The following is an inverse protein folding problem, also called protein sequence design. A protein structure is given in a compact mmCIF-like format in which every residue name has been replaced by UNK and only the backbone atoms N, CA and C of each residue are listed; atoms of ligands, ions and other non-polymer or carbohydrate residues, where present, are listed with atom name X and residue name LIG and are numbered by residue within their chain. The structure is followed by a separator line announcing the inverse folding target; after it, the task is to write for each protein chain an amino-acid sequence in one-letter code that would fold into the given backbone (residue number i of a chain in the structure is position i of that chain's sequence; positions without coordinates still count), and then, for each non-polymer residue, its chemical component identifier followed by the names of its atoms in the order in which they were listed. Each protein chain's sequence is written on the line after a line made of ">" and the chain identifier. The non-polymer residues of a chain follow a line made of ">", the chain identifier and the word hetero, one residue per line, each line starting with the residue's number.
data_IF_558967815741
#
_entry.id   IF_558967815741
#
_cell.length_a   1.000
_cell.length_b   1.000
_cell.length_c   1.000
_cell.angle_alpha   90.00
_cell.angle_beta   90.00
_cell.angle_gamma   90.00
#
_symmetry.space_group_name_H-M   'P 1'
#
loop_
_entity.id
_entity.type
_entity.pdbx_description
1 polymer ?
#
# COMPACT_ATOMS: atom_id res chain seq x y z
N UNK A 1 -42.91 11.63 -71.16
CA UNK A 1 -43.53 11.16 -69.97
C UNK A 1 -43.25 10.47 -69.43
N UNK A 2 -42.95 10.76 -67.89
CA UNK A 2 -42.46 10.12 -66.35
C UNK A 2 -44.00 9.58 -66.39
N UNK A 3 -44.17 8.66 -65.24
CA UNK A 3 -44.62 8.48 -64.08
C UNK A 3 -44.03 7.57 -62.95
N UNK A 4 -43.26 7.94 -62.04
CA UNK A 4 -43.68 7.38 -60.49
C UNK A 4 -43.68 5.91 -60.67
N UNK A 5 -42.18 5.05 -60.11
CA UNK A 5 -43.39 3.86 -59.18
C UNK A 5 -42.60 3.74 -57.90
N UNK A 6 -42.85 4.02 -56.46
CA UNK A 6 -42.79 3.91 -55.59
C UNK A 6 -42.44 2.55 -54.97
N UNK A 7 -41.30 2.66 -54.32
CA UNK A 7 -40.53 1.36 -53.50
C UNK A 7 -39.59 1.86 -52.27
N UNK A 8 -40.26 1.63 -51.31
CA UNK A 8 -39.89 1.44 -49.46
C UNK A 8 -38.22 2.20 -49.10
N UNK A 9 -38.48 2.90 -48.65
CA UNK A 9 -37.71 3.60 -47.73
C UNK A 9 -37.31 1.88 -46.57
N UNK A 10 -36.09 1.44 -46.53
CA UNK A 10 -35.33 0.42 -46.12
C UNK A 10 -35.09 1.40 -44.75
N UNK A 11 -35.84 1.39 -43.90
CA UNK A 11 -35.03 1.50 -42.42
C UNK A 11 -34.15 0.44 -41.55
N UNK A 12 -32.75 0.64 -42.25
CA UNK A 12 -31.75 -0.03 -41.68
C UNK A 12 -30.87 0.27 -40.28
N UNK A 13 -31.70 -0.11 -38.84
CA UNK A 13 -31.77 0.02 -38.04
C UNK A 13 -30.05 -0.38 -37.40
N UNK A 14 -29.51 0.31 -37.15
CA UNK A 14 -27.94 0.39 -36.71
C UNK A 14 -28.05 0.09 -35.10
N UNK A 15 -28.12 -0.59 -34.26
CA UNK A 15 -28.16 -0.21 -32.89
C UNK A 15 -26.90 0.05 -33.30
N UNK A 16 -26.55 1.54 -32.43
CA UNK A 16 -25.16 1.59 -32.20
C UNK A 16 -25.01 1.80 -30.18
N UNK A 17 -24.80 0.59 -29.78
CA UNK A 17 -25.02 0.12 -28.41
C UNK A 17 -24.05 1.03 -27.76
N UNK A 18 -24.61 1.64 -26.79
CA UNK A 18 -23.99 2.62 -25.92
C UNK A 18 -22.76 1.82 -24.88
N UNK A 19 -21.62 1.82 -25.16
CA UNK A 19 -20.63 1.79 -24.35
C UNK A 19 -20.87 2.97 -23.05
N UNK A 20 -20.90 2.89 -22.31
CA UNK A 20 -21.16 3.61 -21.18
C UNK A 20 -19.43 3.46 -20.84
N UNK A 21 -18.56 5.09 -21.02
CA UNK A 21 -17.15 5.19 -20.94
C UNK A 21 -17.73 5.44 -19.25
N UNK A 22 -17.51 5.10 -18.02
CA UNK A 22 -16.94 4.90 -17.06
C UNK A 22 -16.15 6.07 -17.18
N UNK A 23 -16.25 6.98 -16.43
CA UNK A 23 -14.98 8.64 -16.49
C UNK A 23 -13.89 7.80 -15.42
N UNK A 24 -12.81 7.61 -15.88
CA UNK A 24 -11.15 7.83 -15.24
C UNK A 24 -11.51 9.24 -14.52
N UNK A 25 -11.30 8.96 -13.64
CA UNK A 25 -11.47 10.71 -12.73
C UNK A 25 -9.96 10.82 -13.56
N UNK A 26 -10.33 12.34 -13.61
CA UNK A 26 -9.92 13.32 -14.07
C UNK A 26 -8.57 14.14 -13.36
N UNK A 27 -7.37 12.98 -13.56
CA UNK A 27 -6.43 13.87 -12.88
C UNK A 27 -6.09 15.22 -13.32
N UNK A 28 -6.37 15.89 -12.61
CA UNK A 28 -5.62 17.48 -13.02
C UNK A 28 -4.57 17.09 -13.64
N UNK A 29 -4.32 17.45 -14.73
CA UNK A 29 -3.30 18.00 -15.78
C UNK A 29 -2.41 19.20 -15.29
N UNK A 30 -1.85 19.30 -14.80
CA UNK A 30 -0.96 20.72 -13.83
C UNK A 30 -0.04 20.93 -14.74
N UNK A 31 0.05 22.28 -15.05
CA UNK A 31 0.99 22.75 -16.27
C UNK A 31 2.10 21.74 -16.30
N UNK A 32 2.71 21.54 -17.27
CA UNK A 32 3.67 20.83 -17.59
C UNK A 32 4.90 21.46 -17.45
N UNK A 33 5.30 21.15 -15.85
CA UNK A 33 6.90 21.19 -15.65
C UNK A 33 8.17 20.79 -16.69
N UNK A 34 8.57 21.97 -16.65
CA UNK A 34 9.91 21.37 -17.36
C UNK A 34 10.73 19.81 -16.89
N UNK A 35 10.57 19.19 -17.81
CA UNK A 35 11.44 18.10 -17.53
C UNK A 35 12.59 17.85 -17.47
N UNK A 36 13.52 17.63 -16.48
CA UNK A 36 15.03 16.61 -16.75
C UNK A 36 14.82 15.19 -16.34
N UNK A 37 16.00 14.83 -17.12
CA UNK A 37 16.41 14.01 -17.19
C UNK A 37 17.52 13.33 -16.87
N UNK A 38 17.74 12.20 -16.04
CA UNK A 38 18.82 11.94 -15.73
C UNK A 38 19.51 10.76 -16.86
N UNK A 39 20.69 11.63 -17.18
CA UNK A 39 21.21 11.21 -18.00
C UNK A 39 22.42 10.17 -17.52
N UNK A 40 23.07 10.58 -16.46
CA UNK A 40 24.33 9.63 -15.00
C UNK A 40 25.44 10.06 -16.34
N UNK A 41 26.13 10.81 -17.12
CA UNK A 41 26.86 11.16 -17.23
C UNK A 41 28.29 10.37 -17.42
N UNK A 42 28.54 9.77 -18.66
CA UNK A 42 29.68 9.08 -18.92
C UNK A 42 31.22 9.16 -18.04
N UNK A 43 31.36 8.26 -17.22
CA UNK A 43 33.01 8.33 -16.82
C UNK A 43 32.76 7.78 -15.69
N UNK A 44 33.76 6.48 -15.48
CA UNK A 44 33.82 5.81 -14.09
C UNK A 44 33.98 7.42 -13.03
N UNK A 45 33.52 7.23 -11.24
CA UNK A 45 34.20 7.42 -10.66
C UNK A 45 34.34 8.59 -9.94
N UNK A 46 32.97 9.43 -10.12
CA UNK A 46 33.16 11.23 -10.13
C UNK A 46 31.91 12.00 -9.87
N UNK A 47 31.08 11.36 -11.04
CA UNK A 47 29.59 12.04 -11.20
C UNK A 47 28.37 11.85 -10.97
N UNK A 48 28.40 10.88 -9.73
CA UNK A 48 27.22 10.24 -9.37
C UNK A 48 26.55 11.11 -8.53
N UNK A 49 26.57 12.55 -8.28
CA UNK A 49 26.27 13.79 -7.48
C UNK A 49 24.94 14.33 -8.45
N UNK A 50 23.67 13.94 -7.64
CA UNK A 50 22.65 14.95 -8.02
C UNK A 50 22.92 16.50 -8.85
N UNK A 51 23.35 17.40 -7.48
CA UNK A 51 24.00 18.95 -8.03
C UNK A 51 25.00 18.86 -8.72
N UNK A 52 25.41 17.75 -9.96
CA UNK A 52 26.59 18.30 -11.08
C UNK A 52 25.51 18.29 -12.34
N UNK A 53 25.62 19.50 -13.11
CA UNK A 53 24.36 19.79 -14.36
C UNK A 53 24.48 18.65 -15.21
N UNK A 54 25.76 18.61 -15.59
CA UNK A 54 26.27 17.17 -16.33
C UNK A 54 25.65 16.31 -16.37
N UNK A 55 25.43 15.47 -15.23
CA UNK A 55 24.85 14.41 -14.99
C UNK A 55 23.18 14.01 -15.79
N UNK A 56 22.42 15.66 -15.94
CA UNK A 56 21.76 15.81 -16.72
C UNK A 56 21.60 16.15 -18.17
N UNK A 57 20.46 15.62 -18.74
CA UNK A 57 19.75 15.92 -19.94
C UNK A 57 20.14 17.47 -20.27
N UNK A 58 20.41 17.83 -20.95
CA UNK A 58 21.17 19.50 -21.42
C UNK A 58 22.14 19.98 -20.64
N UNK A 59 22.84 19.35 -19.64
CA UNK A 59 23.74 20.05 -19.12
C UNK A 59 23.25 21.04 -17.75
N UNK A 60 21.94 20.99 -17.45
CA UNK A 60 21.04 21.81 -16.44
C UNK A 60 20.98 21.48 -15.42
N UNK A 61 20.66 21.34 -13.96
CA UNK A 61 20.45 21.42 -12.90
C UNK A 61 18.32 20.91 -12.74
N UNK A 62 17.70 20.38 -12.11
CA UNK A 62 16.63 20.64 -12.09
C UNK A 62 16.10 21.60 -11.09
N UNK A 63 15.21 22.51 -11.50
CA UNK A 63 14.83 23.56 -10.52
C UNK A 63 13.66 23.02 -10.25
N UNK A 64 13.21 24.27 -8.46
CA UNK A 64 11.66 24.37 -8.40
C UNK A 64 10.65 23.76 -8.79
N UNK A 65 9.76 22.77 -8.67
CA UNK A 65 8.54 22.31 -9.37
C UNK A 65 8.97 22.00 -10.86
N UNK A 66 10.43 21.64 -11.09
CA UNK A 66 10.58 20.94 -12.37
C UNK A 66 10.03 19.39 -12.09
N UNK A 67 9.51 18.41 -13.21
CA UNK A 67 9.91 17.15 -12.94
C UNK A 67 10.87 16.63 -13.13
N UNK A 68 11.26 15.26 -12.71
CA UNK A 68 12.16 14.86 -12.83
C UNK A 68 12.09 12.86 -13.14
N UNK A 69 13.06 12.80 -14.28
CA UNK A 69 12.75 11.44 -15.07
C UNK A 69 14.10 10.68 -14.86
N UNK A 70 14.37 9.24 -14.41
CA UNK A 70 15.04 8.45 -14.70
C UNK A 70 14.79 7.33 -15.08
N UNK A 71 15.33 7.49 -16.55
CA UNK A 71 15.06 6.58 -17.68
C UNK A 71 16.33 5.60 -17.28
N UNK A 72 16.40 4.90 -18.95
CA UNK A 72 17.36 3.90 -19.03
C UNK A 72 19.15 4.17 -19.23
N UNK A 73 19.48 5.28 -19.19
CA UNK A 73 20.73 5.79 -19.76
C UNK A 73 21.56 5.38 -18.64
N UNK A 74 21.58 4.53 -18.03
CA UNK A 74 23.01 4.44 -16.55
C UNK A 74 23.01 2.97 -16.40
N UNK A 75 24.09 2.31 -15.51
CA UNK A 75 24.21 1.20 -15.38
C UNK A 75 23.29 0.76 -14.08
N UNK A 76 22.98 -0.30 -13.87
CA UNK A 76 22.40 -0.76 -12.50
C UNK A 76 23.33 -0.89 -11.18
N UNK A 77 22.91 -0.86 -9.91
CA UNK A 77 23.90 -0.40 -8.75
C UNK A 77 24.38 0.87 -8.46
N UNK A 78 23.77 1.67 -9.65
CA UNK A 78 24.19 3.49 -9.46
C UNK A 78 23.79 4.24 -8.39
N UNK A 79 24.65 4.66 -7.45
CA UNK A 79 24.32 5.00 -6.12
C UNK A 79 24.80 6.44 -6.12
N UNK A 80 23.67 7.31 -6.35
CA UNK A 80 23.59 8.82 -6.54
C UNK A 80 23.88 9.70 -4.86
N UNK A 81 24.44 10.85 -5.15
CA UNK A 81 24.50 11.59 -3.66
C UNK A 81 23.66 11.99 -4.06
N UNK A 82 22.54 12.96 -3.15
CA UNK A 82 21.80 14.10 -2.73
C UNK A 82 22.79 14.96 -2.24
N UNK A 83 22.53 16.28 -2.21
CA UNK A 83 23.41 16.90 -1.02
C UNK A 83 22.16 17.84 -1.10
N UNK A 84 21.68 18.96 -0.04
CA UNK A 84 20.71 20.03 0.11
C UNK A 84 19.38 18.94 0.16
N UNK A 85 18.67 20.43 -0.11
CA UNK A 85 17.02 19.95 -0.47
C UNK A 85 16.94 20.57 -2.22
N UNK A 86 16.02 19.22 -2.55
CA UNK A 86 15.73 19.43 -4.18
C UNK A 86 14.42 19.13 -3.99
N UNK A 87 13.87 20.10 -4.89
CA UNK A 87 12.65 20.39 -5.06
C UNK A 87 11.88 20.12 -6.07
N UNK A 88 10.98 19.40 -6.15
CA UNK A 88 10.60 18.64 -7.64
C UNK A 88 8.66 18.61 -7.38
N UNK A 89 8.46 19.12 -8.68
CA UNK A 89 6.75 18.33 -8.05
C UNK A 89 6.23 16.87 -8.78
N UNK A 90 7.51 16.24 -9.57
CA UNK A 90 7.24 14.58 -9.70
C UNK A 90 8.51 14.27 -9.90
N UNK A 91 8.49 12.95 -9.22
CA UNK A 91 9.57 11.82 -9.69
C UNK A 91 9.12 10.52 -10.16
N UNK A 92 9.64 10.58 -11.17
CA UNK A 92 9.51 9.71 -12.59
C UNK A 92 10.31 8.31 -12.18
N UNK A 93 10.06 7.40 -12.25
CA UNK A 93 11.39 6.11 -12.70
C UNK A 93 10.66 5.29 -13.84
N UNK A 94 11.43 5.48 -14.84
CA UNK A 94 11.02 4.68 -16.09
C UNK A 94 12.07 3.65 -16.37
N UNK A 95 12.72 2.62 -15.71
CA UNK A 95 13.90 2.11 -16.17
C UNK A 95 13.97 0.55 -15.10
N UNK A 96 14.76 -0.17 -15.76
CA UNK A 96 14.71 -1.72 -15.02
C UNK A 96 16.22 -1.59 -14.26
N UNK A 97 16.75 -0.75 -14.23
CA UNK A 97 18.51 -0.78 -13.54
C UNK A 97 18.23 -0.11 -12.39
N UNK A 98 17.92 -1.27 -11.09
CA UNK A 98 18.66 -0.48 -10.03
C UNK A 98 19.19 0.29 -9.46
N UNK A 99 19.05 1.58 -8.59
CA UNK A 99 19.54 2.44 -8.21
C UNK A 99 19.52 2.81 -6.71
N UNK A 100 20.33 3.73 -6.26
CA UNK A 100 20.01 4.22 -4.95
C UNK A 100 19.91 5.76 -5.11
N UNK A 101 19.29 6.41 -4.07
CA UNK A 101 19.44 7.95 -3.93
C UNK A 101 19.46 8.01 -2.37
N UNK A 102 21.08 8.64 -2.19
CA UNK A 102 21.37 8.75 -0.84
C UNK A 102 21.74 10.13 -0.53
N UNK A 103 21.52 10.09 0.89
CA UNK A 103 21.82 11.08 1.98
C UNK A 103 23.25 11.06 1.40
N UNK A 104 24.02 12.49 1.31
CA UNK A 104 25.09 12.94 1.10
C UNK A 104 25.20 13.70 2.96
N UNK A 105 26.36 12.43 3.23
CA UNK A 105 26.51 12.11 5.19
C UNK A 105 27.34 13.87 5.64
N UNK A 106 27.88 14.36 4.46
CA UNK A 106 28.47 15.47 5.06
C UNK A 106 27.38 16.76 4.60
N UNK A 107 26.87 16.91 3.81
CA UNK A 107 26.09 17.78 3.42
C UNK A 107 24.74 17.95 4.73
N UNK A 108 24.38 16.97 5.85
CA UNK A 108 23.48 16.34 6.58
C UNK A 108 22.25 15.93 6.24
N UNK A 109 21.04 15.94 6.38
CA UNK A 109 20.04 15.51 5.80
C UNK A 109 19.17 16.05 4.89
N UNK A 110 19.77 15.28 3.43
CA UNK A 110 19.49 15.75 2.40
C UNK A 110 18.04 15.51 1.72
N UNK A 111 16.83 16.08 1.83
CA UNK A 111 15.76 15.88 1.26
C UNK A 111 15.30 16.00 -0.13
N UNK A 112 14.45 15.23 -0.74
CA UNK A 112 13.53 15.28 -1.83
C UNK A 112 12.27 15.90 -1.24
N UNK A 113 12.31 17.00 -2.14
CA UNK A 113 10.82 17.63 -1.90
C UNK A 113 9.78 17.77 -2.94
N UNK A 114 8.80 16.79 -2.55
CA UNK A 114 7.72 16.71 -3.73
C UNK A 114 6.20 17.72 -3.61
N UNK A 115 6.34 19.25 -4.53
CA UNK A 115 5.96 19.87 -4.34
C UNK A 115 4.18 19.95 -4.52
N UNK A 116 3.94 18.78 -5.48
CA UNK A 116 3.08 18.05 -5.73
C UNK A 116 2.91 16.35 -5.97
N UNK A 117 3.58 16.54 -4.61
CA UNK A 117 3.49 14.53 -3.98
C UNK A 117 3.59 13.51 -4.91
N UNK A 118 4.29 13.49 -6.09
CA UNK A 118 3.47 12.66 -6.87
C UNK A 118 5.29 11.69 -7.17
N UNK A 119 5.37 10.32 -6.89
CA UNK A 119 6.16 9.44 -7.51
C UNK A 119 5.93 8.38 -8.29
N UNK A 120 6.08 8.38 -9.51
CA UNK A 120 5.64 7.49 -10.64
C UNK A 120 6.87 6.34 -10.42
N UNK A 121 6.69 4.74 -10.66
CA UNK A 121 7.27 4.01 -10.87
C UNK A 121 6.57 3.09 -11.95
N UNK A 122 6.98 3.64 -13.50
CA UNK A 122 6.22 3.30 -14.50
C UNK A 122 6.83 1.87 -15.16
N UNK A 123 8.18 1.45 -15.27
CA UNK A 123 8.50 0.46 -15.71
C UNK A 123 8.43 -0.67 -14.91
N UNK A 124 7.25 -1.79 -16.10
CA UNK A 124 6.51 -3.14 -14.94
C UNK A 124 7.78 -4.02 -14.94
N UNK A 125 9.06 -4.04 -15.58
CA UNK A 125 10.27 -4.89 -15.50
C UNK A 125 11.37 -4.60 -14.46
N UNK A 126 10.84 -3.59 -13.23
CA UNK A 126 12.22 -3.05 -12.34
C UNK A 126 12.77 -3.74 -11.72
N UNK A 127 13.85 -3.17 -11.57
CA UNK A 127 14.75 -4.00 -10.65
C UNK A 127 14.61 -3.10 -8.92
N UNK A 128 15.41 -3.47 -8.16
CA UNK A 128 14.81 -2.63 -6.45
C UNK A 128 15.90 -1.24 -7.03
N UNK A 129 14.60 -0.18 -6.43
CA UNK A 129 14.85 1.36 -6.32
C UNK A 129 14.83 1.64 -4.92
N UNK A 130 15.82 2.52 -4.39
CA UNK A 130 16.75 2.55 -3.19
C UNK A 130 16.01 4.38 -3.18
N UNK A 131 15.35 4.94 -2.47
CA UNK A 131 15.51 6.38 -1.91
C UNK A 131 16.23 6.27 -0.35
N UNK A 132 17.07 6.66 0.02
CA UNK A 132 17.80 6.63 1.35
C UNK A 132 18.15 8.08 1.55
N UNK A 133 17.63 9.00 0.98
CA UNK A 133 17.47 10.54 1.07
C UNK A 133 16.14 10.78 1.72
N UNK A 134 15.74 11.66 2.71
CA UNK A 134 14.54 12.06 3.23
C UNK A 134 13.69 12.43 2.03
N UNK A 135 12.53 12.79 2.32
CA UNK A 135 11.10 12.60 1.41
C UNK A 135 9.91 13.57 1.85
N UNK A 136 10.08 14.94 1.46
CA UNK A 136 8.84 15.43 2.43
C UNK A 136 7.74 15.83 1.09
N UNK A 137 6.74 15.75 1.70
CA UNK A 137 5.33 15.69 0.78
C UNK A 137 4.84 17.01 0.65
N UNK A 138 4.50 17.84 0.22
CA UNK A 138 4.07 19.41 0.15
C UNK A 138 2.47 18.94 -0.14
N UNK A 139 2.19 18.13 -0.59
CA UNK A 139 1.03 17.87 -1.44
C UNK A 139 0.59 16.64 -0.91
N UNK A 140 -0.86 15.76 -1.04
CA UNK A 140 -1.43 14.65 -0.74
C UNK A 140 -0.26 14.34 -1.97
N UNK A 141 0.44 12.67 -1.33
CA UNK A 141 0.91 12.09 -1.90
C UNK A 141 0.11 11.07 -3.39
N UNK A 142 1.14 11.24 -4.21
CA UNK A 142 0.40 9.86 -4.79
C UNK A 142 1.52 9.86 -6.21
N UNK A 143 0.95 8.47 -5.48
CA UNK A 143 3.06 6.98 -5.64
C UNK A 143 2.56 5.86 -6.67
N UNK A 144 2.37 6.27 -7.51
CA UNK A 144 2.17 5.31 -8.82
C UNK A 144 3.37 4.22 -8.55
N UNK A 145 3.21 3.14 -7.86
CA UNK A 145 4.61 1.91 -7.50
C UNK A 145 4.40 1.13 -8.70
N UNK A 146 4.71 0.75 -9.69
CA UNK A 146 4.70 -0.76 -10.39
C UNK A 146 5.72 -1.42 -10.70
N UNK A 147 5.27 -2.67 -10.88
CA UNK A 147 6.52 -3.93 -11.35
C UNK A 147 7.01 -4.84 -10.10
N UNK A 148 7.67 -5.63 -10.89
CA UNK A 148 8.49 -7.02 -10.19
C UNK A 148 9.40 -6.21 -8.73
N UNK A 149 9.94 -4.91 -8.99
CA UNK A 149 11.06 -5.36 -7.72
C UNK A 149 10.57 -4.27 -6.94
N UNK A 150 11.24 -4.10 -5.79
CA UNK A 150 11.09 -3.45 -4.73
C UNK A 150 10.97 -2.29 -4.71
N UNK A 151 10.09 -0.70 -4.99
CA UNK A 151 10.36 0.74 -4.23
C UNK A 151 11.18 0.83 -2.48
N UNK A 152 11.95 0.75 -2.70
CA UNK A 152 12.40 0.93 -1.15
C UNK A 152 12.54 2.55 -0.82
N UNK A 153 12.27 3.01 0.20
CA UNK A 153 12.35 4.04 0.89
C UNK A 153 12.51 4.27 2.25
N UNK A 154 14.13 4.39 2.62
CA UNK A 154 14.35 3.73 3.96
C UNK A 154 14.90 5.45 4.38
N UNK A 155 15.04 6.62 3.51
CA UNK A 155 14.47 7.84 4.39
C UNK A 155 13.83 8.09 4.79
N UNK A 156 13.25 9.08 5.78
CA UNK A 156 12.34 9.99 6.59
C UNK A 156 10.93 10.19 5.49
N UNK A 157 10.23 10.12 5.43
CA UNK A 157 8.92 10.42 4.56
C UNK A 157 8.08 11.48 5.79
N UNK A 158 7.85 13.02 4.92
CA UNK A 158 7.20 13.85 5.77
C UNK A 158 6.62 14.06 5.17
N UNK A 159 5.36 15.14 5.95
CA UNK A 159 4.71 15.99 5.52
C UNK A 159 3.07 15.29 5.49
N UNK A 160 2.39 15.74 4.04
CA UNK A 160 1.26 15.03 3.82
C UNK A 160 0.77 13.36 3.97
N UNK A 161 0.07 13.07 3.16
CA UNK A 161 -0.46 11.60 3.23
C UNK A 161 0.64 10.83 2.20
N UNK A 162 0.49 9.67 2.15
CA UNK A 162 1.06 8.68 0.87
C UNK A 162 0.02 8.03 0.35
N UNK A 163 -0.09 8.44 -1.16
CA UNK A 163 -1.52 7.45 -1.36
C UNK A 163 -0.63 6.35 -2.81
N UNK A 164 -0.55 5.02 -1.88
CA UNK A 164 -0.09 4.01 -3.05
C UNK A 164 -1.24 3.11 -4.04
N UNK A 165 -0.40 3.49 -5.19
CA UNK A 165 -0.83 3.04 -6.36
C UNK A 165 -0.40 2.20 -7.39
N UNK A 166 -0.91 1.64 -8.09
CA UNK A 166 0.10 0.21 -8.71
C UNK A 166 0.72 -0.86 -8.26
N UNK A 167 0.59 -2.02 -9.04
CA UNK A 167 0.50 -3.61 -8.31
C UNK A 167 2.18 -3.72 -7.60
N UNK A 168 3.13 -2.98 -7.63
CA UNK A 168 4.23 -2.72 -7.27
C UNK A 168 4.44 -2.58 -5.61
N UNK A 169 5.50 -3.25 -5.13
CA UNK A 169 5.73 -3.36 -3.38
C UNK A 169 6.86 -2.00 -3.11
N UNK A 170 6.17 -1.05 -2.11
CA UNK A 170 6.75 -0.18 -1.31
C UNK A 170 7.04 -0.44 -0.21
N UNK A 171 8.13 -0.33 0.21
CA UNK A 171 8.79 -0.76 1.49
C UNK A 171 9.22 0.50 1.78
N UNK A 172 8.22 1.15 2.92
CA UNK A 172 8.89 1.70 4.12
C UNK A 172 9.35 1.50 5.18
N UNK A 173 10.97 2.00 5.35
CA UNK A 173 11.75 1.32 6.50
C UNK A 173 11.98 2.70 7.56
N UNK A 174 11.82 3.78 6.74
CA UNK A 174 12.19 5.25 7.96
C UNK A 174 11.21 5.45 9.20
N UNK A 175 11.81 6.02 9.99
CA UNK A 175 11.15 6.38 11.13
C UNK A 175 10.12 7.61 10.56
N UNK A 176 9.00 7.47 10.22
CA UNK A 176 8.04 8.14 9.00
C UNK A 176 7.14 9.01 9.87
N UNK A 177 7.08 10.56 9.31
CA UNK A 177 6.26 11.45 10.06
C UNK A 177 5.15 12.06 8.99
N UNK A 178 4.85 11.27 7.98
CA UNK A 178 3.99 11.53 6.89
C UNK A 178 2.99 11.66 7.65
N UNK A 179 1.30 12.04 7.01
CA UNK A 179 0.39 12.29 7.76
C UNK A 179 -0.44 10.89 8.19
N UNK A 180 -0.62 9.87 6.99
CA UNK A 180 -1.35 8.42 6.94
C UNK A 180 -0.82 8.06 5.63
N UNK A 181 -1.35 6.77 5.48
CA UNK A 181 -0.62 5.83 4.46
C UNK A 181 -2.00 5.34 4.23
N UNK A 182 -2.12 5.60 2.59
CA UNK A 182 -3.24 4.80 2.03
C UNK A 182 -2.64 4.11 0.57
N UNK A 183 -3.10 3.13 0.81
CA UNK A 183 -3.19 2.20 -0.52
C UNK A 183 -4.46 1.58 -0.95
N UNK A 184 -4.04 1.96 -2.55
CA UNK A 184 -5.21 1.52 -2.97
C UNK A 184 -5.04 -0.01 -4.28
N UNK A 185 -3.46 -0.26 -4.61
CA UNK A 185 -2.92 -1.38 -4.91
C UNK A 185 -2.09 -1.88 -4.65
N UNK A 186 -1.28 -2.94 -4.94
CA UNK A 186 -0.56 -3.46 -4.26
C UNK A 186 0.13 -3.57 -3.14
N UNK A 187 1.48 -3.53 -2.65
CA UNK A 187 1.67 -3.98 -1.21
C UNK A 187 2.48 -2.55 -0.59
N UNK A 188 2.08 -2.64 0.41
CA UNK A 188 3.49 -1.58 1.34
C UNK A 188 4.04 -2.72 2.32
N UNK A 189 4.99 -2.56 2.16
CA UNK A 189 5.91 -3.79 3.36
C UNK A 189 6.54 -2.35 4.27
N UNK A 190 6.18 -3.43 6.08
CA UNK A 190 6.88 -2.44 6.90
C UNK A 190 7.81 -3.81 7.96
N UNK A 191 8.25 -3.11 8.55
CA UNK A 191 8.83 -3.98 9.92
C UNK A 191 8.90 -3.35 11.47
N UNK A 192 8.80 -2.35 11.19
CA UNK A 192 7.89 -1.28 12.25
C UNK A 192 6.90 -0.27 12.11
N UNK A 193 6.19 -0.17 13.40
CA UNK A 193 4.87 0.82 13.18
C UNK A 193 5.13 2.14 12.68
N UNK A 194 6.22 2.21 13.31
CA UNK A 194 6.79 4.12 12.80
C UNK A 194 7.31 3.81 10.79
N UNK A 195 7.30 3.07 10.52
CA UNK A 195 7.01 2.83 9.22
C UNK A 195 5.85 3.43 8.67
N UNK A 196 4.57 3.27 8.80
CA UNK A 196 3.07 3.97 8.62
C UNK A 196 2.97 5.25 8.44
N UNK A 197 3.96 6.36 9.07
CA UNK A 197 3.89 7.55 9.34
C UNK A 197 3.27 7.67 10.99
N UNK A 198 2.78 9.22 10.93
CA UNK A 198 2.02 9.37 12.08
C UNK A 198 1.61 8.34 12.92
N UNK A 199 1.39 7.67 14.09
CA UNK A 199 0.71 7.10 15.37
C UNK A 199 -0.96 7.43 14.83
N UNK A 200 -1.56 8.47 14.78
CA UNK A 200 -2.78 8.89 14.54
C UNK A 200 -3.02 8.79 13.25
N UNK A 201 -2.22 8.52 12.38
CA UNK A 201 -2.50 8.13 11.04
C UNK A 201 -3.28 7.53 10.57
N UNK A 202 -4.37 6.90 9.82
CA UNK A 202 -5.26 6.41 9.81
C UNK A 202 -4.59 5.34 8.31
N UNK A 203 -4.63 4.19 8.55
CA UNK A 203 -3.64 3.21 6.76
C UNK A 203 -5.14 2.96 6.80
N UNK A 204 -5.45 3.26 5.07
CA UNK A 204 -6.71 2.60 4.55
C UNK A 204 -5.94 1.53 3.85
N UNK A 205 -6.74 1.07 3.79
CA UNK A 205 -6.43 -0.61 2.60
C UNK A 205 -7.54 -0.71 1.55
N UNK A 206 -7.52 -0.50 0.39
CA UNK A 206 -8.27 -0.70 -0.08
C UNK A 206 -8.85 -2.08 -0.78
N UNK A 207 -7.77 -2.37 -2.11
CA UNK A 207 -7.78 -4.02 -2.79
C UNK A 207 -5.94 -4.27 -2.96
N UNK A 208 -5.72 -4.26 -1.54
CA UNK A 208 -3.93 -3.68 -1.21
C UNK A 208 -3.47 -4.82 0.33
N UNK A 209 -2.55 -5.22 -0.05
CA UNK A 209 -1.73 -5.70 1.20
C UNK A 209 -1.02 -4.65 2.01
N UNK A 210 -0.81 -5.05 3.46
CA UNK A 210 0.15 -4.89 4.05
C UNK A 210 1.27 -5.89 4.40
N UNK A 211 2.54 -5.54 4.03
CA UNK A 211 3.33 -6.62 4.11
C UNK A 211 4.01 -6.46 5.80
N UNK A 212 3.98 -7.98 6.64
CA UNK A 212 4.55 -6.78 7.94
C UNK A 212 6.06 -8.20 8.07
N UNK A 213 7.26 -7.94 8.28
CA UNK A 213 8.29 -8.80 8.98
C UNK A 213 8.47 -8.33 10.15
N UNK A 214 8.71 -9.82 10.86
CA UNK A 214 8.96 -9.76 12.36
C UNK A 214 7.72 -9.85 13.05
N UNK A 215 7.46 -9.53 14.40
CA UNK A 215 6.57 -9.04 15.39
C UNK A 215 6.55 -7.45 15.68
N UNK A 216 5.63 -7.28 15.27
CA UNK A 216 5.11 -4.83 14.82
C UNK A 216 3.76 -5.38 15.61
N UNK A 217 3.91 -4.24 16.77
CA UNK A 217 2.43 -3.49 17.32
C UNK A 217 2.40 -2.94 16.16
N UNK A 218 0.87 -2.95 15.39
CA UNK A 218 0.05 -1.76 14.79
C UNK A 218 -0.48 -0.46 15.33
N UNK A 219 -0.45 0.38 15.53
CA UNK A 219 -1.16 1.74 16.86
C UNK A 219 -2.22 2.18 15.79
N UNK A 220 -2.13 2.27 14.49
CA UNK A 220 -2.67 3.21 13.64
C UNK A 220 -4.00 2.53 13.47
N UNK A 221 -4.71 3.27 13.50
CA UNK A 221 -6.26 2.75 13.09
C UNK A 221 -6.22 1.81 11.58
N UNK A 222 -7.26 1.11 11.22
CA UNK A 222 -7.26 0.55 9.77
C UNK A 222 -8.52 0.99 9.39
N UNK A 223 -8.49 1.37 8.10
CA UNK A 223 -9.65 1.49 6.99
C UNK A 223 -9.60 0.11 6.06
N UNK A 224 -10.67 -0.24 6.18
CA UNK A 224 -10.93 -1.30 5.02
C UNK A 224 -11.98 -0.56 3.71
N UNK A 225 -11.21 0.00 3.24
CA UNK A 225 -12.18 0.40 1.88
C UNK A 225 -12.31 -0.28 0.97
N UNK A 226 -11.78 -1.68 0.77
CA UNK A 226 -12.44 -2.91 -0.21
C UNK A 226 -11.50 -4.03 0.66
N UNK A 227 -10.62 -4.93 0.07
CA UNK A 227 -10.38 -5.78 0.75
C UNK A 227 -9.17 -5.84 1.22
N UNK A 228 -8.73 -5.45 2.19
CA UNK A 228 -7.36 -5.50 2.88
C UNK A 228 -6.77 -6.82 3.73
N UNK A 229 -5.29 -6.80 2.92
CA UNK A 229 -4.85 -8.01 3.21
C UNK A 229 -3.73 -7.70 3.99
N UNK A 230 -3.42 -8.50 5.71
CA UNK A 230 -2.37 -8.47 6.53
C UNK A 230 -1.86 -9.35 5.89
N UNK A 231 -0.27 -9.38 5.37
CA UNK A 231 0.52 -10.76 4.70
C UNK A 231 1.62 -10.60 6.27
N UNK A 232 1.96 -11.95 7.04
CA UNK A 232 2.85 -11.91 7.96
C UNK A 232 3.53 -13.22 7.75
N UNK A 233 4.61 -13.49 7.19
CA UNK A 233 5.65 -14.49 7.06
C UNK A 233 5.96 -14.74 8.08
N UNK A 234 6.32 -14.53 9.16
CA UNK A 234 6.80 -15.01 10.37
C UNK A 234 6.04 -13.49 11.37
N UNK A 235 6.48 -14.05 12.87
CA UNK A 235 6.52 -13.57 14.18
C UNK A 235 4.96 -13.53 14.44
N UNK A 236 4.50 -12.59 15.32
CA UNK A 236 3.04 -12.19 15.61
C UNK A 236 3.18 -10.45 15.22
N UNK A 237 2.07 -10.19 14.47
CA UNK A 237 1.17 -9.00 14.50
C UNK A 237 0.05 -8.57 15.35
N UNK A 238 0.08 -7.50 16.25
CA UNK A 238 -0.99 -6.90 17.38
C UNK A 238 -1.39 -5.38 16.92
N UNK A 239 -2.93 -5.58 16.20
CA UNK A 239 -3.30 -4.38 15.68
C UNK A 239 -4.10 -3.90 16.67
N UNK A 240 -3.61 -2.75 16.81
CA UNK A 240 -4.45 -2.34 18.01
C UNK A 240 -5.17 -1.09 17.81
N UNK A 241 -4.81 -0.24 17.19
CA UNK A 241 -5.59 1.26 16.24
C UNK A 241 -7.04 0.93 16.06
N UNK A 242 -7.84 -0.57 16.04
CA UNK A 242 -9.12 -0.34 15.78
C UNK A 242 -8.86 -0.96 14.21
N UNK A 243 -9.89 -0.86 13.53
CA UNK A 243 -10.28 -1.30 11.97
C UNK A 243 -11.77 -1.43 11.93
N UNK A 244 -12.22 -0.70 11.18
CA UNK A 244 -13.43 -0.12 10.52
C UNK A 244 -13.52 -0.26 8.83
N UNK A 245 -14.07 0.27 8.56
CA UNK A 245 -15.03 0.39 6.75
C UNK A 245 -15.56 -0.84 6.78
N UNK A 246 -16.42 -0.86 5.15
CA UNK A 246 -17.32 -1.95 4.79
C UNK A 246 -16.44 -2.84 4.25
N UNK A 247 -14.95 -3.15 4.22
CA UNK A 247 -14.24 -4.18 3.57
C UNK A 247 -13.94 -4.96 4.33
N UNK A 248 -13.75 -6.08 3.68
CA UNK A 248 -13.00 -7.44 3.69
C UNK A 248 -11.42 -7.39 4.16
N UNK A 249 -11.59 -8.44 5.43
CA UNK A 249 -10.10 -8.34 5.99
C UNK A 249 -9.62 -9.82 5.91
N UNK A 250 -8.14 -10.31 5.17
CA UNK A 250 -7.87 -11.08 5.07
C UNK A 250 -6.64 -11.45 5.71
N UNK A 251 -6.38 -12.05 6.39
CA UNK A 251 -4.47 -12.77 6.75
C UNK A 251 -4.65 -13.69 6.07
N UNK A 252 -2.68 -13.43 5.97
CA UNK A 252 -2.33 -14.07 4.68
C UNK A 252 -0.64 -14.11 5.84
N UNK A 253 0.12 -15.21 5.22
CA UNK A 253 1.50 -15.94 5.74
C UNK A 253 1.34 -16.33 7.07
N UNK A 254 2.20 -17.67 6.85
CA UNK A 254 1.95 -18.71 8.36
C UNK A 254 2.30 -17.74 9.83
N UNK A 255 2.37 -16.69 10.14
CA UNK A 255 2.42 -15.97 11.26
C UNK A 255 1.44 -15.48 12.12
N UNK A 256 1.25 -15.24 12.77
CA UNK A 256 0.31 -14.62 13.79
C UNK A 256 -0.28 -12.83 13.91
N UNK A 257 -1.45 -13.29 13.62
CA UNK A 257 -2.23 -11.88 13.36
C UNK A 257 -3.10 -11.90 15.17
N UNK A 258 -3.02 -10.74 15.70
CA UNK A 258 -4.03 -10.62 16.96
C UNK A 258 -4.98 -9.60 16.56
N UNK A 259 -6.00 -9.94 16.77
CA UNK A 259 -7.18 -8.98 16.04
C UNK A 259 -8.04 -8.78 17.36
N UNK A 260 -7.19 -7.73 18.55
CA UNK A 260 -8.13 -7.00 19.46
C UNK A 260 -6.72 -6.39 20.21
N UNK A 261 -7.06 -5.10 20.66
CA UNK A 261 -6.25 -3.99 21.40
C UNK A 261 -6.88 -2.83 21.87
N UNK A 262 -6.22 -1.83 22.20
CA UNK A 262 -7.09 -0.71 22.60
C UNK A 262 -8.57 -0.11 21.48
N UNK A 263 -8.46 -0.20 20.48
CA UNK A 263 -9.24 0.74 18.99
C UNK A 263 -10.21 -0.44 19.12
N UNK A 264 -11.35 0.22 18.87
CA UNK A 264 -12.23 -0.96 19.00
C UNK A 264 -12.44 -1.08 17.41
N UNK A 265 -12.75 -2.43 17.07
CA UNK A 265 -13.40 -2.86 15.57
C UNK A 265 -14.56 -2.61 14.84
N UNK A 266 -14.86 -1.96 14.05
CA UNK A 266 -16.66 -1.48 13.73
C UNK A 266 -16.38 -2.01 12.18
N UNK A 267 -15.46 -2.64 11.59
CA UNK A 267 -15.70 -3.54 10.56
C UNK A 267 -16.86 -4.09 9.83
N UNK A 268 -17.60 -4.07 8.90
CA UNK A 268 -18.46 -4.34 8.43
C UNK A 268 -18.48 -5.89 7.64
N UNK A 269 -17.08 -5.76 7.12
CA UNK A 269 -16.65 -6.99 6.07
C UNK A 269 -16.49 -7.96 7.00
N UNK A 270 -16.38 -9.41 5.76
CA UNK A 270 -15.89 -10.73 5.85
C UNK A 270 -14.17 -10.53 6.45
N UNK A 271 -14.26 -11.80 7.11
CA UNK A 271 -12.91 -11.87 7.59
C UNK A 271 -12.22 -13.53 6.90
N UNK A 272 -11.11 -13.89 6.19
CA UNK A 272 -10.50 -14.97 5.53
C UNK A 272 -9.58 -15.09 6.28
N UNK A 273 -8.91 -15.98 6.92
CA UNK A 273 -7.45 -16.52 7.49
C UNK A 273 -7.07 -17.26 6.69
N UNK A 274 -6.32 -17.23 5.66
CA UNK A 274 -5.27 -18.22 4.17
C UNK A 274 -4.77 -19.14 4.94
N UNK A 275 -4.15 -18.97 5.88
CA UNK A 275 -3.03 -19.57 6.83
C UNK A 275 -2.41 -18.86 7.84
N UNK A 276 -1.52 -19.88 8.47
CA UNK A 276 -0.93 -19.14 10.33
C UNK A 276 -2.14 -19.27 11.00
N UNK A 277 -2.15 -18.46 12.27
CA UNK A 277 -2.87 -18.34 13.36
C UNK A 277 -3.49 -16.75 13.07
N UNK A 278 -5.01 -16.57 13.32
CA UNK A 278 -5.43 -15.51 13.98
C UNK A 278 -6.02 -15.58 15.27
N UNK A 279 -5.66 -14.86 15.98
CA UNK A 279 -6.31 -14.79 17.36
C UNK A 279 -6.97 -13.76 17.46
N UNK A 280 -8.28 -14.08 17.88
CA UNK A 280 -9.09 -13.07 18.22
C UNK A 280 -10.16 -13.51 19.23
N UNK A 281 -11.38 -12.53 19.69
CA UNK A 281 -12.37 -12.83 20.79
C UNK A 281 -13.60 -12.25 20.06
N UNK A 282 -14.78 -12.68 20.65
CA UNK A 282 -16.24 -12.29 20.32
C UNK A 282 -16.50 -10.49 20.16
N UNK A 283 -15.67 -9.68 20.79
CA UNK A 283 -16.00 -8.15 20.63
C UNK A 283 -14.95 -7.93 19.60
N UNK A 284 -14.15 -8.23 19.39
CA UNK A 284 -12.94 -7.60 18.31
C UNK A 284 -13.44 -8.84 16.67
N UNK A 285 -13.90 -9.69 17.09
CA UNK A 285 -14.30 -10.20 15.61
C UNK A 285 -15.45 -10.01 14.95
N UNK A 286 -15.41 -9.80 13.74
CA UNK A 286 -16.82 -9.16 12.69
C UNK A 286 -16.73 -9.70 11.37
N UNK A 287 -18.34 -9.95 10.62
CA UNK A 287 -18.70 -10.03 9.58
C UNK A 287 -18.61 -11.94 9.43
N UNK A 288 -18.88 -12.73 8.62
CA UNK A 288 -18.65 -13.93 8.53
C UNK A 288 -16.77 -14.55 8.69
N UNK A 289 -16.76 -15.56 8.86
CA UNK A 289 -15.21 -16.14 8.84
C UNK A 289 -15.21 -17.22 7.74
N UNK A 290 -13.99 -17.15 7.20
CA UNK A 290 -13.93 -18.45 6.29
C UNK A 290 -12.46 -18.46 6.83
N UNK A 291 -11.96 -19.71 7.45
CA UNK A 291 -10.76 -20.28 7.96
C UNK A 291 -10.04 -21.28 7.38
N UNK A 292 -8.90 -21.44 7.37
CA UNK A 292 -8.15 -22.48 5.97
C UNK A 292 -6.88 -22.71 6.96
N UNK A 293 -6.76 -21.97 8.10
CA UNK A 293 -5.34 -21.80 9.26
C UNK A 293 -5.73 -21.89 10.56
N UNK A 294 -5.57 -21.46 11.43
CA UNK A 294 -5.75 -21.80 12.71
C UNK A 294 -6.49 -20.42 13.20
N UNK A 295 -8.02 -20.68 13.94
CA UNK A 295 -8.64 -19.39 14.37
C UNK A 295 -8.62 -19.87 15.91
N UNK A 296 -8.26 -18.67 16.69
CA UNK A 296 -7.97 -19.06 18.13
C UNK A 296 -9.18 -18.36 18.65
N UNK A 297 -9.90 -18.27 19.34
CA UNK A 297 -11.02 -17.48 20.07
C UNK A 297 -10.75 -17.58 21.40
N UNK A 298 -9.65 -16.15 22.02
CA UNK A 298 -9.32 -15.90 23.33
C UNK A 298 -10.68 -15.69 24.10
N UNK A 299 -11.44 -15.81 24.87
CA UNK A 299 -12.56 -15.04 25.36
C UNK A 299 -11.95 -15.04 27.20
N UNK A 300 -12.52 -13.85 27.49
CA UNK A 300 -12.43 -13.70 28.67
C UNK A 300 -13.47 -12.67 29.50
N UNK A 301 -14.54 -12.60 29.14
CA UNK A 301 -15.68 -12.19 29.28
C UNK A 301 -16.73 -12.80 28.47
N UNK A 302 -17.91 -13.51 28.84
CA UNK A 302 -19.27 -13.78 28.57
C UNK A 302 -19.47 -12.45 27.00
N UNK A 303 -19.27 -13.55 25.72
CA UNK A 303 -20.29 -12.21 24.53
C UNK A 303 -20.84 -13.54 23.82
N UNK A 304 -21.42 -13.25 22.45
CA UNK A 304 -22.07 -14.12 21.48
C UNK A 304 -21.27 -13.04 20.41
N UNK A 305 -21.04 -14.43 19.41
CA UNK A 305 -20.69 -14.33 18.09
C UNK A 305 -21.97 -14.55 17.14
N UNK A 306 -22.59 -13.66 16.60
CA UNK A 306 -23.79 -13.71 15.74
C UNK A 306 -23.71 -14.15 14.14
N UNK A 307 -22.26 -14.08 13.76
CA UNK A 307 -21.93 -14.48 12.17
C UNK A 307 -21.33 -15.96 11.95
N UNK A 308 -21.33 -16.17 10.95
CA UNK A 308 -20.96 -17.85 10.53
C UNK A 308 -19.55 -17.98 10.53
N UNK A 309 -18.84 -18.68 11.46
CA UNK A 309 -17.35 -19.27 11.09
C UNK A 309 -17.69 -20.89 10.60
N UNK A 310 -16.77 -20.63 9.75
CA UNK A 310 -16.27 -22.08 8.63
C UNK A 310 -14.77 -22.14 8.64
N UNK A 311 -14.50 -23.77 8.98
CA UNK A 311 -13.08 -24.34 8.93
C UNK A 311 -12.70 -24.50 10.18
N UNK A 312 -11.04 -24.53 10.79
CA UNK A 312 -10.93 -25.37 11.83
C UNK A 312 -10.96 -24.33 12.71
N UNK A 313 -11.11 -24.69 14.10
CA UNK A 313 -11.52 -23.53 15.01
C UNK A 313 -10.96 -24.08 16.67
N UNK A 314 -10.30 -23.25 17.54
CA UNK A 314 -9.89 -23.48 18.90
C UNK A 314 -10.05 -22.34 19.52
N UNK A 315 -10.63 -22.80 20.25
CA UNK A 315 -11.58 -21.79 21.51
C UNK A 315 -10.57 -22.14 22.59
N UNK A 316 -10.10 -20.86 23.08
CA UNK A 316 -9.78 -20.82 24.78
C UNK A 316 -10.48 -19.83 25.51
N UNK A 317 -11.57 -20.89 26.40
CA UNK A 317 -11.43 -19.86 27.22
C UNK A 317 -10.93 -19.15 28.69
N UNK A 318 -10.59 -18.22 28.67
CA UNK A 318 -10.06 -17.05 30.03
C UNK A 318 -11.04 -16.71 30.83
N UNK A 319 -12.10 -17.71 31.08
CA UNK A 319 -12.81 -16.97 32.31
C UNK A 319 -14.49 -17.20 32.12
N UNK A 320 -14.58 -16.71 30.64
CA UNK A 320 -15.75 -15.93 30.04
C UNK A 320 -16.12 -17.25 28.84
N UNK A 321 -17.60 -17.17 28.93
CA UNK A 321 -18.47 -17.76 27.90
C UNK A 321 -18.34 -17.07 26.77
N UNK A 322 -18.52 -17.99 25.38
CA UNK A 322 -18.86 -17.65 23.89
C UNK A 322 -20.22 -18.39 23.85
N UNK A 323 -20.57 -17.33 22.82
CA UNK A 323 -22.33 -18.25 22.30
C UNK A 323 -22.12 -17.82 21.39
N UNK A 324 -22.17 -18.83 20.13
CA UNK A 324 -22.38 -18.60 18.70
C UNK A 324 -23.91 -18.90 18.32
N UNK A 325 -24.38 -17.68 17.55
CA UNK A 325 -25.68 -17.90 17.24
C UNK A 325 -25.96 -18.37 15.30
N UNK A 326 -24.46 -17.86 14.66
CA UNK A 326 -24.52 -18.56 13.31
C UNK A 326 -24.61 -19.72 13.18
N UNK A 327 -24.95 -19.93 11.84
CA UNK A 327 -24.98 -21.47 11.32
C UNK A 327 -23.55 -21.83 10.82
N UNK A 328 -22.86 -22.31 11.88
CA UNK A 328 -21.33 -22.54 11.84
C UNK A 328 -21.10 -23.93 11.50
N UNK A 329 -20.02 -23.72 11.01
CA UNK A 329 -19.58 -25.05 9.86
C UNK A 329 -17.80 -25.77 10.77
N UNK A 330 -17.48 -26.08 12.16
CA UNK A 330 -16.45 -26.12 12.20
C UNK A 330 -15.97 -27.74 12.18
N UNK A 331 -14.69 -27.77 11.53
CA UNK A 331 -13.43 -28.92 11.05
C UNK A 331 -13.10 -28.83 11.84
N UNK A 332 -12.11 -29.85 11.60
CA UNK A 332 -10.69 -30.08 12.62
C UNK A 332 -11.02 -31.06 14.45
N UNK A 333 -12.28 -30.70 14.82
CA UNK A 333 -11.75 -31.03 16.10
C UNK A 333 -11.99 -29.83 16.96
N UNK A 334 -13.31 -29.29 17.80
CA UNK A 334 -13.04 -28.36 18.48
C UNK A 334 -12.07 -28.56 19.48
N UNK A 335 -11.53 -27.22 19.61
CA UNK A 335 -10.47 -27.59 21.04
C UNK A 335 -11.00 -26.52 22.09
N UNK A 336 -11.76 -27.07 23.23
CA UNK A 336 -11.80 -26.54 24.27
C UNK A 336 -11.03 -26.29 25.37
N UNK A 337 -9.96 -25.32 25.83
CA UNK A 337 -8.66 -25.91 26.91
C UNK A 337 -9.14 -24.79 27.73
N UNK A 338 -10.61 -25.34 28.87
CA UNK A 338 -10.57 -24.87 30.10
C UNK A 338 -12.14 -25.58 30.60
N UNK A 339 -12.29 -25.58 31.71
CA UNK A 339 -13.74 -26.23 32.63
C UNK A 339 -15.01 -25.44 31.93
N UNK A 340 -16.03 -26.17 31.26
CA UNK A 340 -17.45 -25.58 30.75
C UNK A 340 -17.93 -25.89 32.64
N UNK A 341 -18.13 -24.81 32.73
CA UNK A 341 -19.45 -24.91 33.90
C UNK A 341 -20.92 -24.84 33.67
#
# INVERSE_FOLDING_TARGET
>A
MKPQHNKKSVRTMLLASAVTLASLGSASIGVAGVIYQWSGAAGAGSATSWGIANNWAGAALPVANSEVTFGGAFQSGLSISIAGTVPMSRFTIDTDKSFSLNADAAAGANTLTLSQGRMDRINTSSGTQTIAANVAQQAAGAWDIRGGGAMVVSGVVSGSSITKMGNGTLILSGANTHARTIVNEGTVQISATANLGAATGTLALSNAALAVFGSVTVDQPIQLAGTGTVSIPSGTVYLQGGIHGNGNLVKAGPGRMRLFGNGINTYTGNVTNLEGQLLTNSSSLRGNVTNYGELQLSQTSTGTYTSNISGPVYVLIGGGNITFTGNNSFTGGMTINDTIV
#
